data_IF_738170426484
#
_entry.id   IF_738170426484
#
_cell.length_a   1.000
_cell.length_b   1.000
_cell.length_c   1.000
_cell.angle_alpha   90.00
_cell.angle_beta   90.00
_cell.angle_gamma   90.00
#
_symmetry.space_group_name_H-M   'P 1'
#
loop_
_entity.id
_entity.type
_entity.pdbx_description
1 polymer ?
#
# COMPACT_ATOMS: atom_id res chain seq x y z
N UNK A 1 -3.13 8.94 23.47
CA UNK A 1 -2.53 7.49 23.23
C UNK A 1 -1.85 7.73 22.30
N UNK A 2 -0.40 7.59 22.39
CA UNK A 2 0.66 7.48 20.98
C UNK A 2 0.72 6.07 21.17
N UNK A 3 0.32 5.30 19.90
CA UNK A 3 -0.01 3.86 19.25
C UNK A 3 1.58 3.28 19.36
N UNK A 4 1.58 2.02 19.94
CA UNK A 4 2.91 1.00 20.32
C UNK A 4 2.53 0.08 18.61
N UNK A 5 3.48 0.49 18.12
CA UNK A 5 4.34 -0.03 16.41
C UNK A 5 4.83 -1.17 17.40
N UNK A 6 4.17 -2.87 17.33
CA UNK A 6 5.01 -3.80 17.86
C UNK A 6 5.49 -4.38 16.15
N UNK A 7 6.85 -5.05 15.98
CA UNK A 7 7.35 -4.90 15.09
C UNK A 7 7.42 -6.53 15.04
N UNK A 8 7.20 -7.28 13.39
CA UNK A 8 6.96 -8.57 13.64
C UNK A 8 8.40 -9.49 13.22
N UNK A 9 9.45 -8.75 12.99
CA UNK A 9 10.31 -9.51 13.55
C UNK A 9 11.45 -8.56 13.46
N UNK A 10 13.18 -9.30 14.32
CA UNK A 10 14.10 -8.68 14.68
C UNK A 10 14.58 -7.86 13.44
N UNK A 11 14.62 -7.98 12.20
CA UNK A 11 15.33 -6.93 11.39
C UNK A 11 14.24 -5.94 10.77
N UNK A 12 13.00 -6.06 10.82
CA UNK A 12 12.08 -4.94 10.73
C UNK A 12 12.49 -3.76 12.05
N UNK A 13 12.47 -4.58 13.31
CA UNK A 13 12.67 -4.00 14.46
C UNK A 13 14.16 -2.80 14.57
N UNK A 14 15.40 -3.62 13.68
CA UNK A 14 16.41 -3.22 13.61
C UNK A 14 16.65 -2.06 12.25
N UNK A 15 15.86 -1.95 11.34
CA UNK A 15 16.00 -1.33 10.18
C UNK A 15 15.03 -0.28 10.62
N UNK A 16 13.87 -0.09 11.51
CA UNK A 16 13.02 1.28 12.18
C UNK A 16 13.97 1.75 13.17
N UNK A 17 14.82 0.88 14.09
CA UNK A 17 15.77 2.01 15.59
C UNK A 17 17.09 2.60 13.96
N UNK A 18 17.80 2.03 13.13
CA UNK A 18 18.51 2.94 12.53
C UNK A 18 18.16 3.59 11.53
N UNK A 19 16.89 3.85 10.95
CA UNK A 19 16.08 4.98 10.22
C UNK A 19 15.49 5.66 11.06
N UNK A 20 15.07 5.36 12.20
CA UNK A 20 14.10 6.14 13.35
C UNK A 20 14.94 6.83 13.67
N UNK A 21 15.89 6.72 14.49
CA UNK A 21 17.13 8.12 15.25
C UNK A 21 16.77 9.63 14.02
N UNK A 22 17.10 9.51 12.91
CA UNK A 22 16.87 10.34 11.96
C UNK A 22 15.35 11.31 11.60
N UNK A 23 14.45 10.20 11.75
CA UNK A 23 13.23 10.80 11.84
C UNK A 23 12.66 11.74 12.91
N UNK A 24 12.64 13.11 12.88
CA UNK A 24 11.73 13.81 13.85
C UNK A 24 10.65 13.06 13.89
N UNK A 25 9.84 12.64 14.75
CA UNK A 25 8.40 12.19 14.29
C UNK A 25 7.28 13.29 14.23
N UNK A 26 7.27 13.70 13.05
CA UNK A 26 6.28 14.75 12.70
C UNK A 26 4.89 14.12 13.11
N UNK A 27 4.22 14.66 14.01
CA UNK A 27 2.71 14.26 13.86
C UNK A 27 2.12 14.31 12.30
N UNK A 28 1.43 13.08 12.13
CA UNK A 28 0.34 13.59 10.94
C UNK A 28 -0.76 14.80 11.11
N UNK A 29 -0.52 15.55 10.39
CA UNK A 29 -1.63 16.43 10.33
C UNK A 29 -2.85 15.65 10.06
N UNK A 30 -3.24 14.53 10.12
CA UNK A 30 -4.07 13.61 9.41
C UNK A 30 -4.55 13.00 10.83
N UNK A 31 -5.80 12.84 11.19
CA UNK A 31 -6.29 11.17 11.73
C UNK A 31 -6.39 10.62 11.15
N UNK A 32 -5.88 9.19 11.77
CA UNK A 32 -5.57 8.15 11.15
C UNK A 32 -5.92 7.23 12.27
N UNK A 33 -6.91 6.22 11.73
CA UNK A 33 -7.08 5.34 12.48
C UNK A 33 -7.06 4.01 12.09
N UNK A 34 -7.04 2.91 12.89
CA UNK A 34 -6.86 1.63 12.09
C UNK A 34 -8.65 1.22 12.32
N UNK A 35 -9.30 0.64 11.29
CA UNK A 35 -10.51 -0.11 11.04
C UNK A 35 -10.71 -1.15 11.00
N UNK A 36 -9.77 -1.60 10.47
CA UNK A 36 -9.72 -3.44 11.07
C UNK A 36 -8.20 -4.21 10.42
N UNK A 37 -8.17 -5.11 10.19
CA UNK A 37 -6.91 -5.78 9.85
C UNK A 37 -6.92 -7.00 8.61
N UNK A 38 -6.56 -7.20 7.75
CA UNK A 38 -6.09 -7.97 6.86
C UNK A 38 -4.91 -9.55 6.99
N UNK A 39 -5.31 -10.20 6.77
CA UNK A 39 -4.57 -11.73 6.37
C UNK A 39 -3.38 -10.87 6.03
N UNK A 40 -1.83 -11.40 6.50
CA UNK A 40 -0.82 -11.51 5.27
C UNK A 40 0.45 -11.94 5.83
N UNK A 41 0.83 -13.44 5.18
CA UNK A 41 1.87 -13.89 5.78
C UNK A 41 1.61 -14.94 6.61
N UNK A 42 2.23 -14.52 7.67
CA UNK A 42 2.46 -15.12 9.00
C UNK A 42 2.23 -13.89 9.63
N UNK A 43 1.37 -12.98 9.82
CA UNK A 43 0.86 -12.19 10.02
C UNK A 43 -0.53 -11.28 10.35
N UNK A 44 -0.52 -10.47 10.43
CA UNK A 44 -1.95 -9.33 9.94
C UNK A 44 -1.46 -7.74 10.02
N UNK A 45 -2.14 -7.03 8.89
CA UNK A 45 -1.56 -5.63 7.99
C UNK A 45 -2.75 -4.69 8.77
N UNK A 46 -2.66 -3.95 9.35
CA UNK A 46 -3.63 -2.84 9.62
C UNK A 46 -4.48 -2.19 8.25
N UNK A 47 -5.55 -2.50 8.28
CA UNK A 47 -6.30 -1.21 7.43
C UNK A 47 -6.76 -0.19 7.64
N UNK A 48 -6.05 0.77 7.29
CA UNK A 48 -6.45 2.26 7.90
C UNK A 48 -7.05 3.11 7.30
N UNK A 49 -8.09 3.79 7.92
CA UNK A 49 -8.80 5.19 8.06
C UNK A 49 -7.93 6.27 7.90
N UNK A 50 -7.66 7.11 6.89
CA UNK A 50 -7.27 8.14 7.32
C UNK A 50 -8.46 9.83 6.98
N UNK A 51 -8.82 10.22 7.39
CA UNK A 51 -9.63 11.53 7.39
C UNK A 51 -8.77 12.72 7.09
N UNK A 52 -8.56 13.43 6.40
CA UNK A 52 -7.88 14.66 5.81
C UNK A 52 -9.65 15.74 5.12
N UNK A 53 -9.09 17.14 5.92
CA UNK A 53 -10.46 18.02 5.63
C UNK A 53 -12.04 16.98 6.26
N UNK A 54 -13.03 16.83 5.28
CA UNK A 54 -14.12 16.58 5.17
C UNK A 54 -14.53 15.05 4.18
N UNK A 55 -13.27 14.87 3.97
CA UNK A 55 -13.02 13.37 3.25
C UNK A 55 -12.02 12.26 4.48
N UNK A 56 -12.94 10.96 3.47
CA UNK A 56 -12.33 9.58 4.18
C UNK A 56 -11.72 8.83 3.40
N UNK A 57 -10.24 8.41 3.55
CA UNK A 57 -9.59 7.35 2.72
C UNK A 57 -9.66 5.94 3.58
N UNK A 58 -9.70 5.01 2.76
CA UNK A 58 -9.54 3.38 3.66
C UNK A 58 -7.97 3.07 2.59
N UNK A 59 -7.00 3.14 3.27
CA UNK A 59 -6.05 2.46 2.86
C UNK A 59 -5.54 1.19 3.10
N UNK A 60 -4.69 0.62 2.67
CA UNK A 60 -4.53 -1.00 2.79
C UNK A 60 -3.04 -1.13 2.11
N UNK A 61 -2.13 -1.65 3.10
CA UNK A 61 -0.92 -1.33 2.29
C UNK A 61 -0.08 -2.57 2.01
N UNK A 62 -0.93 -3.75 2.83
CA UNK A 62 -0.41 -4.69 1.86
C UNK A 62 -1.82 -5.73 2.52
N UNK A 63 -1.82 -7.20 2.05
CA UNK A 63 -2.88 -7.96 2.28
C UNK A 63 -2.57 -9.30 1.52
N UNK A 64 -3.30 -10.51 2.17
CA UNK A 64 -3.60 -11.98 1.60
C UNK A 64 -5.23 -12.35 1.39
N UNK A 65 -5.01 -13.05 -0.06
CA UNK A 65 -6.38 -13.40 -0.71
C UNK A 65 -7.84 -13.43 0.54
N UNK A 66 -7.37 -14.27 1.96
CA UNK A 66 -8.59 -14.31 2.59
C UNK A 66 -9.13 -12.74 2.99
N UNK A 67 -7.90 -11.97 3.36
CA UNK A 67 -8.55 -10.57 3.65
C UNK A 67 -9.46 -9.75 3.12
N UNK A 68 -10.02 -9.98 1.52
CA UNK A 68 -10.96 -9.69 1.10
C UNK A 68 -12.29 -9.09 1.32
N UNK A 69 -12.66 -10.37 2.08
CA UNK A 69 -14.47 -9.98 2.91
C UNK A 69 -13.98 -9.05 4.18
N UNK A 70 -12.92 -8.62 4.87
CA UNK A 70 -12.84 -8.18 5.63
C UNK A 70 -12.77 -6.55 5.20
N UNK A 71 -11.58 -6.65 3.84
CA UNK A 71 -12.03 -4.60 2.74
C UNK A 71 -13.32 -4.49 2.77
N UNK A 72 -13.53 -5.58 1.94
CA UNK A 72 -15.32 -5.13 1.53
C UNK A 72 -16.02 -4.33 3.17
N UNK A 73 -16.02 -5.52 3.67
CA UNK A 73 -16.77 -4.92 5.37
C UNK A 73 -16.39 -3.98 5.62
N UNK A 74 -15.24 -3.52 5.40
CA UNK A 74 -14.43 -1.95 6.07
C UNK A 74 -15.30 -0.71 4.80
N UNK A 75 -15.23 -1.25 3.60
CA UNK A 75 -15.73 0.00 2.94
C UNK A 75 -17.49 0.18 2.58
N UNK A 76 -17.81 -0.94 2.99
CA UNK A 76 -19.43 -1.02 3.95
C UNK A 76 -19.61 0.07 4.79
N UNK A 77 -19.43 -0.49 5.84
CA UNK A 77 -19.07 0.09 7.37
C UNK A 77 -18.69 1.97 7.18
N UNK A 78 -17.34 2.02 6.38
CA UNK A 78 -16.66 3.28 6.49
C UNK A 78 -17.61 4.48 5.63
N UNK A 79 -17.89 3.61 4.40
CA UNK A 79 -18.13 4.33 3.21
C UNK A 79 -17.41 5.55 3.27
N UNK A 80 -16.07 5.24 2.74
CA UNK A 80 -14.90 5.88 2.54
C UNK A 80 -15.18 6.92 1.16
N UNK A 81 -14.65 8.13 1.10
CA UNK A 81 -14.92 8.95 -0.53
C UNK A 81 -13.57 8.21 -0.80
N UNK A 82 -12.39 7.65 -0.74
CA UNK A 82 -10.93 6.99 -1.45
C UNK A 82 -11.09 5.30 -0.92
N UNK A 83 -10.64 4.55 -1.95
CA UNK A 83 -10.20 3.62 -1.67
C UNK A 83 -8.84 2.87 -1.86
N UNK A 84 -7.69 3.12 -1.32
CA UNK A 84 -6.47 2.88 -1.85
C UNK A 84 -6.07 1.52 -1.64
N UNK A 85 -5.65 0.81 -2.93
CA UNK A 85 -5.20 -0.77 -2.60
C UNK A 85 -4.01 -0.74 -3.63
N UNK A 86 -3.21 -1.43 -3.15
CA UNK A 86 -1.67 -1.85 -3.66
C UNK A 86 -2.28 -2.40 -4.53
N UNK A 87 -1.16 -2.76 -6.00
CA UNK A 87 -1.72 -3.59 -7.15
C UNK A 87 -0.63 -4.73 -6.98
N UNK A 88 -0.42 -5.71 -7.08
CA UNK A 88 0.53 -6.99 -7.12
C UNK A 88 0.61 -7.51 -8.09
N UNK A 89 1.81 -8.04 -8.43
CA UNK A 89 2.44 -9.21 -9.32
C UNK A 89 1.58 -10.34 -9.24
N UNK A 90 0.87 -11.20 -10.05
CA UNK A 90 -0.32 -12.12 -10.13
C UNK A 90 -0.34 -13.09 -9.23
N UNK A 91 1.42 -13.87 -8.66
CA UNK A 91 1.96 -14.41 -7.38
C UNK A 91 2.30 -13.35 -6.61
N UNK A 92 2.12 -14.30 -5.27
CA UNK A 92 3.16 -13.79 -4.21
C UNK A 92 4.31 -14.77 -4.25
N UNK A 93 5.00 -14.35 -4.46
CA UNK A 93 6.39 -15.36 -4.84
C UNK A 93 6.84 -16.05 -3.95
N UNK A 94 6.42 -17.46 -3.45
CA UNK A 94 6.66 -18.50 -2.77
C UNK A 94 8.54 -18.42 -2.59
N UNK A 95 9.21 -17.72 -2.91
CA UNK A 95 10.49 -18.21 -2.91
C UNK A 95 11.19 -18.39 -1.54
N UNK A 96 10.75 -18.10 -0.37
CA UNK A 96 11.02 -17.77 1.01
C UNK A 96 9.90 -18.39 2.09
N UNK A 97 9.30 -19.45 1.56
CA UNK A 97 8.89 -21.04 2.43
C UNK A 97 7.24 -20.18 2.88
N UNK A 98 6.72 -19.60 2.75
CA UNK A 98 5.12 -19.69 3.03
C UNK A 98 4.07 -20.70 2.60
N UNK A 99 3.60 -21.44 2.94
CA UNK A 99 2.65 -22.63 2.71
C UNK A 99 1.41 -21.60 2.88
N UNK A 100 0.66 -21.21 1.84
CA UNK A 100 -1.09 -21.47 1.77
C UNK A 100 -0.90 -22.34 1.08
N UNK A 101 -2.18 -23.44 2.01
CA UNK A 101 -2.48 -24.57 1.41
C UNK A 101 -3.20 -24.75 0.24
N UNK A 102 -3.93 -23.82 0.09
CA UNK A 102 -4.20 -23.60 -1.31
C UNK A 102 -3.62 -22.11 -2.05
N UNK A 103 -3.48 -22.80 -3.38
CA UNK A 103 -2.75 -21.10 -4.06
C UNK A 103 -3.92 -20.18 -4.77
N UNK A 104 -4.37 -19.42 -4.17
CA UNK A 104 -5.98 -18.92 -4.25
C UNK A 104 -4.67 -17.62 -5.16
N UNK A 105 -5.29 -16.86 -5.98
CA UNK A 105 -4.55 -16.04 -6.62
C UNK A 105 -4.71 -14.35 -5.93
N UNK A 106 -3.43 -13.78 -5.77
CA UNK A 106 -4.02 -12.22 -5.63
C UNK A 106 -4.34 -11.72 -6.29
N UNK A 107 -4.16 -11.46 -7.18
CA UNK A 107 -5.03 -10.79 -8.59
C UNK A 107 -6.38 -11.10 -8.84
N UNK A 108 -7.01 -12.51 -8.49
CA UNK A 108 -8.18 -12.79 -8.67
C UNK A 108 -9.11 -11.95 -7.03
N UNK A 109 -8.35 -11.92 -6.52
CA UNK A 109 -9.18 -11.64 -4.89
C UNK A 109 -9.14 -9.68 -5.42
N UNK A 110 -8.09 -9.35 -5.76
CA UNK A 110 -7.97 -8.00 -6.37
C UNK A 110 -9.12 -7.61 -7.13
N UNK A 111 -9.55 -8.23 -8.27
CA UNK A 111 -10.52 -8.39 -9.41
C UNK A 111 -11.85 -8.07 -8.35
N UNK A 112 -11.74 -8.98 -7.52
CA UNK A 112 -13.37 -9.59 -6.80
C UNK A 112 -13.27 -8.10 -5.78
N UNK A 113 -12.43 -7.79 -4.83
CA UNK A 113 -12.97 -6.41 -4.11
C UNK A 113 -13.25 -5.52 -5.20
N UNK A 114 -12.68 -5.23 -5.61
CA UNK A 114 -12.84 -4.49 -7.11
C UNK A 114 -14.22 -4.14 -7.30
N UNK A 115 -14.41 -5.71 -8.01
CA UNK A 115 -15.97 -5.47 -8.33
C UNK A 115 -17.13 -5.75 -7.03
N UNK A 116 -16.54 -5.39 -6.09
CA UNK A 116 -17.72 -5.64 -5.03
C UNK A 116 -17.82 -3.95 -4.33
N UNK A 117 -16.71 -3.45 -4.24
CA UNK A 117 -16.56 -2.25 -4.52
C UNK A 117 -17.57 -1.16 -5.65
N UNK A 118 -17.23 -1.50 -6.72
CA UNK A 118 -17.75 -1.06 -7.57
C UNK A 118 -19.32 -0.86 -7.64
N UNK A 119 -19.90 -2.19 -6.59
CA UNK A 119 -21.41 -2.41 -6.56
C UNK A 119 -22.00 -1.56 -5.38
N UNK A 120 -21.18 -1.76 -4.43
CA UNK A 120 -21.11 -0.64 -2.92
C UNK A 120 -21.05 1.19 -3.65
N UNK A 121 -20.26 1.14 -5.12
CA UNK A 121 -20.15 2.81 -5.43
C UNK A 121 -21.28 2.87 -6.02
N UNK A 122 -22.04 2.10 -6.61
CA UNK A 122 -23.61 2.55 -7.56
C UNK A 122 -24.65 2.83 -6.45
N UNK A 123 -24.54 2.30 -5.35
CA UNK A 123 -25.17 2.57 -4.62
C UNK A 123 -25.67 3.96 -3.54
N UNK A 124 -24.01 3.93 -3.19
CA UNK A 124 -23.22 5.09 -2.37
C UNK A 124 -22.80 6.36 -2.83
N UNK A 125 -22.83 6.33 -4.39
CA UNK A 125 -21.69 7.03 -4.71
C UNK A 125 -20.26 7.49 -4.75
N UNK A 126 -19.82 6.35 -3.81
CA UNK A 126 -18.24 5.73 -3.67
C UNK A 126 -17.71 4.52 -3.36
N UNK A 127 -16.86 4.78 -3.10
CA UNK A 127 -15.58 5.43 -3.15
C UNK A 127 -14.71 5.45 -4.77
N UNK A 128 -13.86 6.46 -4.65
CA UNK A 128 -13.29 6.15 -6.04
C UNK A 128 -12.11 5.52 -5.56
N UNK A 129 -11.93 4.28 -6.70
CA UNK A 129 -11.08 3.47 -6.27
C UNK A 129 -9.55 3.78 -6.87
N UNK A 130 -8.55 3.30 -6.53
CA UNK A 130 -7.11 4.06 -6.59
C UNK A 130 -6.42 2.95 -6.43
N UNK A 131 -5.08 2.81 -7.50
CA UNK A 131 -4.75 1.43 -6.79
C UNK A 131 -3.20 2.24 -7.12
N UNK A 132 -2.10 1.36 -6.43
CA UNK A 132 -0.76 1.79 -6.51
C UNK A 132 0.28 0.79 -6.69
N UNK A 133 0.44 1.09 -7.84
CA UNK A 133 1.44 -0.52 -8.29
C UNK A 133 2.73 -0.87 -7.59
N UNK A 134 2.59 -2.02 -6.88
CA UNK A 134 3.80 -2.69 -6.33
C UNK A 134 5.24 -3.03 -6.86
N UNK A 135 4.74 -3.17 -7.88
CA UNK A 135 6.04 -4.15 -8.72
C UNK A 135 5.66 -4.05 -10.47
N UNK A 136 6.74 -3.49 -11.01
CA UNK A 136 6.62 -3.47 -12.52
C UNK A 136 5.91 -4.68 -13.35
N UNK A 137 5.98 -5.67 -12.19
CA UNK A 137 5.02 -6.59 -13.13
C UNK A 137 3.69 -7.03 -12.82
N UNK A 138 3.41 -5.94 -11.77
CA UNK A 138 1.99 -6.08 -11.63
C UNK A 138 1.17 -5.88 -12.46
N UNK A 139 -0.13 -6.71 -12.57
CA UNK A 139 -1.19 -6.25 -14.06
C UNK A 139 -2.10 -5.11 -13.54
N UNK A 140 -2.08 -4.29 -14.80
CA UNK A 140 -3.28 -3.48 -14.12
C UNK A 140 -5.06 -4.10 -14.14
N UNK A 141 -5.06 -2.96 -12.70
CA UNK A 141 -6.88 -3.63 -12.49
C UNK A 141 -7.63 -2.61 -12.80
N UNK A 142 -9.08 -2.75 -13.23
CA UNK A 142 -10.12 -1.75 -13.47
C UNK A 142 -10.57 -0.90 -12.74
N UNK A 143 -9.34 -0.27 -12.16
CA UNK A 143 -10.18 0.95 -11.16
C UNK A 143 -10.60 2.06 -11.91
N UNK A 144 -10.45 3.23 -11.28
CA UNK A 144 -10.81 4.59 -11.37
C UNK A 144 -9.26 5.72 -11.65
N UNK A 145 -9.07 5.21 -10.79
CA UNK A 145 -7.12 6.21 -10.81
C UNK A 145 -6.33 5.15 -10.71
N UNK A 146 -5.02 4.46 -11.46
CA UNK A 146 -4.24 3.66 -11.73
C UNK A 146 -2.78 4.56 -11.72
N UNK A 147 -1.93 4.53 -10.30
CA UNK A 147 -1.23 5.20 -10.32
C UNK A 147 0.10 3.95 -10.13
N UNK A 148 0.69 4.33 -11.80
CA UNK A 148 1.92 3.26 -12.20
C UNK A 148 3.38 3.08 -11.17
N UNK A 149 3.89 2.35 -11.55
CA UNK A 149 5.42 1.92 -10.75
C UNK A 149 6.13 3.08 -10.80
N UNK A 150 6.17 3.80 -11.90
CA UNK A 150 6.96 5.07 -11.97
C UNK A 150 6.36 6.34 -11.53
N UNK A 151 5.17 6.88 -10.98
CA UNK A 151 4.29 7.53 -10.71
C UNK A 151 4.73 7.46 -9.22
N UNK A 152 4.23 6.55 -8.37
CA UNK A 152 4.40 6.13 -7.43
C UNK A 152 5.75 7.06 -6.80
N UNK A 153 5.80 7.37 -4.99
CA UNK A 153 7.09 7.80 -4.46
C UNK A 153 7.78 6.78 -4.08
N UNK A 154 8.89 6.27 -4.65
CA UNK A 154 9.48 5.08 -4.33
C UNK A 154 10.09 4.88 -2.74
N UNK A 155 10.12 3.53 -2.35
CA UNK A 155 10.84 3.32 -0.97
C UNK A 155 12.05 3.30 -0.33
N UNK A 156 12.23 3.60 0.46
CA UNK A 156 13.62 3.82 0.85
C UNK A 156 14.40 2.31 0.76
N UNK A 157 13.72 1.47 0.57
CA UNK A 157 14.39 -0.14 0.01
C UNK A 157 14.30 0.47 -1.48
N UNK A 158 13.61 0.89 -2.06
CA UNK A 158 13.97 1.47 -3.61
C UNK A 158 15.18 1.56 -4.41
N UNK A 159 15.38 3.06 -3.03
CA UNK A 159 16.76 4.21 -3.27
C UNK A 159 17.77 2.80 -2.84
N UNK A 160 17.77 1.98 -2.02
CA UNK A 160 18.99 1.33 -1.45
C UNK A 160 18.91 -0.04 -2.28
N UNK A 161 18.40 -0.60 -3.25
CA UNK A 161 18.17 -1.76 -4.30
C UNK A 161 18.44 -0.96 -5.40
N UNK A 162 18.84 0.00 -5.79
CA UNK A 162 19.85 0.70 -6.70
C UNK A 162 18.51 0.90 -8.18
N UNK A 163 16.87 0.70 -6.74
CA UNK A 163 16.03 0.44 -8.45
C UNK A 163 15.13 1.92 -9.04
N UNK A 164 15.98 3.26 -8.43
CA UNK A 164 16.26 4.41 -8.86
C UNK A 164 17.43 4.61 -9.32
N UNK A 165 17.49 4.11 -10.88
CA UNK A 165 18.37 3.98 -11.41
C UNK A 165 19.50 5.06 -11.69
N UNK A 166 18.49 6.09 -11.79
CA UNK A 166 18.92 7.84 -12.75
C UNK A 166 17.75 8.83 -12.26
N UNK A 167 18.13 10.05 -12.20
CA UNK A 167 17.18 11.43 -11.17
C UNK A 167 16.11 11.35 -12.70
N UNK A 168 14.95 11.29 -12.91
CA UNK A 168 14.32 10.85 -14.06
C UNK A 168 13.04 9.64 -14.13
N UNK A 169 13.66 8.77 -13.61
CA UNK A 169 13.14 7.15 -13.99
C UNK A 169 11.89 7.54 -13.29
N UNK A 170 10.99 8.62 -12.29
CA UNK A 170 10.13 8.26 -12.14
C UNK A 170 9.43 9.93 -12.14
N UNK A 171 8.12 10.34 -12.48
CA UNK A 171 7.92 11.40 -12.29
C UNK A 171 7.91 13.00 -11.73
N UNK A 172 7.77 12.15 -10.11
CA UNK A 172 8.05 13.45 -9.14
C UNK A 172 9.98 13.82 -8.95
N UNK A 173 10.61 12.95 -10.00
CA UNK A 173 11.93 13.20 -9.74
C UNK A 173 12.39 13.81 -11.03
N UNK A 174 11.47 14.62 -11.73
CA UNK A 174 11.73 15.44 -13.08
C UNK A 174 12.02 17.50 -12.73
N UNK A 175 11.92 17.16 -11.34
CA UNK A 175 13.24 18.47 -10.82
C UNK A 175 13.51 18.38 -9.66
N UNK A 176 14.47 16.78 -9.47
CA UNK A 176 15.31 15.93 -8.46
C UNK A 176 16.44 17.27 -8.76
N UNK A 177 17.50 18.28 -7.94
CA UNK A 177 18.08 18.82 -8.18
C UNK A 177 19.62 17.68 -7.49
N UNK A 178 19.42 16.72 -7.70
CA UNK A 178 20.82 15.38 -7.94
C UNK A 178 21.74 15.22 -9.36
N UNK A 179 21.44 15.53 -10.24
CA UNK A 179 21.78 16.13 -10.98
C UNK A 179 23.52 16.10 -10.87
N UNK A 180 23.88 15.11 -10.75
CA UNK A 180 25.84 14.37 -11.06
C UNK A 180 26.81 15.44 -10.10
N UNK A 181 27.15 15.36 -8.83
CA UNK A 181 28.10 15.64 -8.36
C UNK A 181 29.25 14.26 -9.44
N UNK A 182 29.61 14.79 -10.54
CA UNK A 182 30.48 14.15 -11.24
C UNK A 182 32.31 14.59 -9.89
N UNK A 183 32.80 12.96 -10.14
CA UNK A 183 33.95 13.02 -9.13
C UNK A 183 34.90 13.51 -10.19
N UNK A 184 35.08 14.76 -10.27
CA UNK A 184 36.44 14.93 -10.45
C UNK A 184 37.90 15.09 -9.77
#
# INVERSE_FOLDING_TARGET
MPFEVKYVDNYSEHQYNIHAKDIKEKKSPFEIKEVARGAHLNTTVPILSIKFKEKIAIIIGDYDPPAADTIIKCVKTEKPDFLIIPEYAKKVSNKKGRLLEKPTNLSDAQKYIIQEVKKIKKVFGKPVIITMVHSKKAERLPVDIHIGYNQRIPSLLDYQLGAIEDCGSYDFCEKCKRKKLTRD
#
